data_IF_756623818897
#
_entry.id   IF_756623818897
#
_cell.length_a   1.000
_cell.length_b   1.000
_cell.length_c   1.000
_cell.angle_alpha   90.00
_cell.angle_beta   90.00
_cell.angle_gamma   90.00
#
_symmetry.space_group_name_H-M   'P 1'
#
loop_
_entity.id
_entity.type
_entity.pdbx_description
1 polymer ?
#
# COMPACT_ATOMS: atom_id res chain seq x y z
N UNK A 1 15.81 -7.06 -21.51
CA UNK A 1 16.39 -5.87 -21.21
C UNK A 1 15.77 -5.84 -19.49
N UNK A 2 17.66 -5.59 -18.59
CA UNK A 2 17.66 -6.21 -17.32
C UNK A 2 17.82 -5.04 -16.51
N UNK A 3 16.44 -5.00 -15.30
CA UNK A 3 16.95 -4.45 -14.33
C UNK A 3 16.74 -5.29 -13.16
N UNK A 4 17.79 -5.44 -12.61
CA UNK A 4 17.45 -6.28 -11.20
C UNK A 4 16.95 -5.61 -10.05
N UNK A 5 16.22 -5.46 -9.47
CA UNK A 5 16.42 -5.29 -8.07
C UNK A 5 15.54 -5.67 -7.42
N UNK A 6 16.83 -6.39 -5.85
CA UNK A 6 16.19 -6.51 -5.00
C UNK A 6 14.81 -7.48 -4.48
N UNK A 7 14.87 -9.20 -4.72
CA UNK A 7 14.03 -9.71 -3.83
C UNK A 7 14.28 -9.87 -2.27
N UNK A 8 13.81 -9.24 -1.05
CA UNK A 8 13.31 -9.02 -0.08
C UNK A 8 11.67 -9.51 -0.83
N UNK A 9 11.09 -10.22 0.19
CA UNK A 9 9.38 -10.55 -0.17
C UNK A 9 9.02 -9.10 -0.03
N UNK A 10 7.96 -8.48 -1.33
CA UNK A 10 8.62 -7.39 -1.13
C UNK A 10 7.72 -6.28 0.00
N UNK A 11 6.68 -6.56 0.54
CA UNK A 11 5.64 -6.24 0.80
C UNK A 11 5.10 -7.08 2.57
N UNK A 12 4.99 -5.91 3.33
CA UNK A 12 4.35 -7.16 4.36
C UNK A 12 2.94 -6.99 4.49
N UNK A 13 1.72 -7.94 5.08
CA UNK A 13 0.63 -7.80 4.91
C UNK A 13 -0.10 -6.73 5.75
N UNK A 14 0.65 -5.42 6.15
CA UNK A 14 -0.06 -5.00 7.01
C UNK A 14 0.84 -3.46 6.32
N UNK A 15 1.33 -3.41 5.14
CA UNK A 15 1.67 -2.69 4.06
C UNK A 15 0.37 -2.13 3.38
N UNK A 16 0.08 -0.76 2.52
CA UNK A 16 -0.74 -0.24 2.37
C UNK A 16 -0.70 0.16 0.82
N UNK A 17 -1.99 -0.59 -0.05
CA UNK A 17 -2.60 -0.65 -0.83
C UNK A 17 -3.28 0.71 -1.06
N UNK A 18 -3.02 1.81 -2.08
CA UNK A 18 -3.68 2.95 -2.43
C UNK A 18 -4.13 3.18 -3.52
N UNK A 19 -5.44 3.36 -4.16
CA UNK A 19 -5.97 3.73 -5.33
C UNK A 19 -6.00 5.01 -5.91
N UNK A 20 -5.95 4.96 -6.78
CA UNK A 20 -6.31 6.68 -7.48
C UNK A 20 -6.80 7.95 -6.86
N UNK A 21 -8.27 7.07 -6.76
CA UNK A 21 -9.51 7.14 -6.24
C UNK A 21 -9.19 7.49 -4.37
N UNK A 22 -8.09 7.52 -3.86
CA UNK A 22 -7.55 7.81 -2.41
C UNK A 22 -7.82 7.04 -1.41
N UNK A 23 -8.68 6.05 -1.97
CA UNK A 23 -9.01 4.53 -1.13
C UNK A 23 -7.66 4.18 -1.09
N UNK A 24 -8.30 2.79 0.38
CA UNK A 24 -6.52 2.40 0.57
C UNK A 24 -7.33 0.93 1.71
N UNK A 25 -6.35 0.15 1.79
CA UNK A 25 -6.74 -0.89 2.27
C UNK A 25 -5.50 -1.76 2.51
N UNK A 26 -5.11 -2.61 3.67
CA UNK A 26 -4.12 -3.83 3.54
C UNK A 26 -3.68 -4.47 2.75
N UNK A 27 -2.52 -4.89 2.37
CA UNK A 27 -2.23 -5.67 1.61
C UNK A 27 -3.10 -7.21 1.73
N UNK A 28 -3.44 -7.16 3.15
CA UNK A 28 -3.67 -8.99 3.93
C UNK A 28 -4.94 -8.75 3.34
N UNK A 29 -5.90 -7.81 3.38
CA UNK A 29 -7.08 -7.68 3.29
C UNK A 29 -7.32 -8.16 1.41
N UNK A 30 -6.21 -7.08 0.98
CA UNK A 30 -6.13 -7.80 -0.79
C UNK A 30 -5.81 -8.76 -1.48
N UNK A 31 -4.90 -9.39 -0.15
CA UNK A 31 -4.82 -10.65 -0.72
C UNK A 31 -5.49 -11.86 -0.10
N UNK A 32 -6.40 -11.47 0.66
CA UNK A 32 -7.54 -12.41 0.75
C UNK A 32 -8.76 -12.12 -0.10
N UNK A 33 -8.57 -11.50 -0.96
CA UNK A 33 -9.58 -11.67 -2.18
C UNK A 33 -10.71 -10.24 -1.50
N UNK A 34 -10.57 -9.55 -0.25
CA UNK A 34 -11.43 -8.56 -0.21
C UNK A 34 -12.12 -7.31 -1.19
N UNK A 35 -11.19 -6.85 -1.33
CA UNK A 35 -10.69 -5.87 -2.43
C UNK A 35 -10.62 -6.13 -4.21
N UNK A 36 -11.36 -7.34 -4.48
CA UNK A 36 -11.37 -8.36 -5.45
C UNK A 36 -12.10 -7.56 -7.11
N UNK A 37 -13.00 -6.31 -6.56
CA UNK A 37 -14.16 -6.00 -7.37
C UNK A 37 -13.35 -4.77 -7.93
N UNK A 38 -12.02 -4.47 -7.59
CA UNK A 38 -11.00 -3.35 -7.49
C UNK A 38 -10.23 -3.42 -8.56
N UNK A 39 -9.46 -2.55 -9.32
CA UNK A 39 -8.82 -2.47 -10.35
C UNK A 39 -7.15 -3.10 -9.41
N UNK A 40 -6.40 -3.47 -10.10
CA UNK A 40 -5.41 -4.52 -9.54
C UNK A 40 -4.03 -3.17 -9.37
N UNK A 41 -4.25 -1.87 -10.02
CA UNK A 41 -3.30 -0.50 -10.41
C UNK A 41 -3.81 -0.03 -8.55
N UNK A 42 -3.20 0.00 -8.23
CA UNK A 42 -2.67 0.15 -6.31
C UNK A 42 -1.32 0.60 -6.36
N UNK A 43 -0.78 1.29 -5.97
CA UNK A 43 0.28 2.12 -5.25
C UNK A 43 0.29 1.15 -3.82
N UNK A 44 1.86 0.15 -3.81
CA UNK A 44 2.01 -0.45 -2.18
C UNK A 44 2.89 0.87 -1.86
N UNK A 45 2.44 1.36 -0.02
CA UNK A 45 3.38 2.11 0.27
C UNK A 45 3.46 1.46 1.96
N UNK A 46 4.51 1.74 2.20
CA UNK A 46 4.89 0.48 3.40
C UNK A 46 4.44 1.83 4.75
N UNK A 47 3.86 0.81 5.59
CA UNK A 47 3.51 1.38 6.66
C UNK A 47 4.61 1.98 7.41
N UNK A 48 5.60 2.01 7.70
CA UNK A 48 7.08 2.38 8.13
C UNK A 48 7.03 4.22 7.33
N UNK A 49 6.50 4.32 5.73
CA UNK A 49 6.89 5.46 5.49
C UNK A 49 5.66 6.82 5.19
N UNK A 50 5.98 7.00 6.64
CA UNK A 50 5.37 8.35 7.09
C UNK A 50 5.29 9.17 6.40
N UNK A 51 6.59 9.89 5.77
CA UNK A 51 6.33 10.94 4.89
C UNK A 51 4.91 10.45 3.58
N UNK A 52 5.25 9.62 2.50
CA UNK A 52 4.22 8.47 1.83
C UNK A 52 2.64 8.75 2.29
N UNK A 53 2.62 8.08 3.69
CA UNK A 53 1.44 8.41 4.68
C UNK A 53 0.69 9.47 4.61
N UNK A 54 1.57 10.88 4.72
CA UNK A 54 0.91 12.63 4.99
C UNK A 54 1.05 12.77 3.96
N UNK A 55 1.64 12.57 2.69
CA UNK A 55 1.65 13.08 1.45
C UNK A 55 0.00 12.47 0.75
N UNK A 56 -0.71 11.37 0.69
CA UNK A 56 -1.48 10.96 0.26
C UNK A 56 -2.98 10.79 1.78
N UNK A 57 -2.14 11.78 2.61
CA UNK A 57 -3.50 12.12 3.91
C UNK A 57 -4.03 10.79 4.61
N UNK A 58 -3.14 9.98 4.72
CA UNK A 58 -3.47 8.43 5.17
C UNK A 58 -2.90 8.92 7.07
N UNK A 59 -2.32 9.86 7.00
CA UNK A 59 -1.28 9.60 8.86
C UNK A 59 -2.11 10.16 9.82
N UNK A 60 -3.31 10.48 9.64
CA UNK A 60 -5.01 10.92 10.63
C UNK A 60 -5.13 9.35 11.11
N UNK A 61 -5.25 8.84 9.78
CA UNK A 61 -5.87 6.88 10.09
C UNK A 61 -5.14 6.16 10.74
N UNK A 62 -3.29 5.91 10.46
CA UNK A 62 -2.94 5.79 11.16
C UNK A 62 -2.22 5.90 12.65
N UNK A 63 -2.98 7.34 13.30
CA UNK A 63 -2.13 7.95 14.09
C UNK A 63 -0.38 8.45 14.01
N UNK A 64 -0.39 8.63 12.67
CA UNK A 64 1.40 8.69 12.42
C UNK A 64 1.63 10.34 12.56
N UNK A 65 1.51 11.03 13.68
CA UNK A 65 2.01 12.11 14.19
C UNK A 65 2.94 12.91 13.46
#
# INVERSE_FOLDING_TARGET
MSRTTMQTPPYHPDDIAVWPDGAWATLGEVWRGEFSHRSDDFEIVRLEDVARLKELGLADDFDVS
#
